data_IF_560280949344
#
_entry.id   IF_560280949344
#
_cell.length_a   1.000
_cell.length_b   1.000
_cell.length_c   1.000
_cell.angle_alpha   90.00
_cell.angle_beta   90.00
_cell.angle_gamma   90.00
#
_symmetry.space_group_name_H-M   'P 1'
#
loop_
_entity.id
_entity.type
_entity.pdbx_description
1 polymer ?
#
# COMPACT_ATOMS: atom_id res chain seq x y z
N UNK A 1 2.09 0.15 4.92
CA UNK A 1 3.35 -0.88 4.07
C UNK A 1 3.39 -2.38 3.94
N UNK A 2 2.80 -3.08 4.75
CA UNK A 2 2.72 -4.82 4.76
C UNK A 2 2.25 -5.47 3.93
N UNK A 3 0.83 -4.84 3.48
CA UNK A 3 0.20 -5.63 2.72
C UNK A 3 0.96 -5.71 1.00
N UNK A 4 1.75 -4.23 0.50
CA UNK A 4 2.39 -4.19 -0.86
C UNK A 4 3.41 -5.37 -0.43
N UNK A 5 4.11 -5.58 0.69
CA UNK A 5 5.19 -6.32 0.83
C UNK A 5 4.40 -7.68 0.94
N UNK A 6 4.02 -7.69 1.75
CA UNK A 6 3.19 -9.32 1.66
C UNK A 6 2.99 -9.74 0.52
N UNK A 7 2.28 -8.68 0.02
CA UNK A 7 1.39 -9.65 -1.53
C UNK A 7 2.91 -9.53 -2.65
N UNK A 8 3.99 -8.59 -2.83
CA UNK A 8 4.82 -8.82 -3.64
C UNK A 8 5.90 -10.13 -3.37
N UNK A 9 5.65 -9.89 -1.62
CA UNK A 9 6.39 -11.51 -1.51
C UNK A 9 5.76 -12.55 -1.58
N UNK A 10 4.26 -12.78 -1.77
CA UNK A 10 3.26 -14.04 -1.84
C UNK A 10 3.66 -14.23 -3.65
N UNK A 11 4.48 -13.21 -4.75
CA UNK A 11 4.57 -13.85 -6.15
C UNK A 11 3.52 -12.79 -7.07
N UNK A 12 2.70 -12.16 -5.95
CA UNK A 12 1.35 -11.42 -6.48
C UNK A 12 2.15 -9.96 -7.07
N UNK A 13 1.08 -9.44 -7.97
CA UNK A 13 1.72 -7.56 -8.19
C UNK A 13 0.83 -6.83 -7.43
N UNK A 14 1.10 -5.48 -7.37
CA UNK A 14 -0.29 -4.72 -6.66
C UNK A 14 0.06 -3.61 -7.41
N UNK A 15 -1.31 -2.86 -7.07
CA UNK A 15 -1.50 -1.16 -7.17
C UNK A 15 -1.38 -0.63 -5.74
N UNK A 16 -0.69 0.22 -5.83
CA UNK A 16 -0.93 1.46 -4.50
C UNK A 16 -1.14 2.76 -4.64
N UNK A 17 -1.57 3.51 -3.82
CA UNK A 17 -1.20 4.46 -3.58
C UNK A 17 -0.08 4.81 -2.73
N UNK A 18 1.17 5.18 -2.94
CA UNK A 18 2.09 5.48 -2.40
C UNK A 18 2.58 7.34 -1.70
N UNK A 19 3.40 7.71 -0.52
CA UNK A 19 3.59 8.76 -0.64
C UNK A 19 5.03 8.54 -0.71
N UNK A 20 5.92 9.29 -0.93
CA UNK A 20 7.42 9.12 -1.32
C UNK A 20 7.98 10.61 -0.44
N UNK A 21 8.64 10.67 0.20
CA UNK A 21 9.98 11.89 0.50
C UNK A 21 11.42 12.23 -0.50
N UNK A 22 10.94 13.37 -0.96
CA UNK A 22 11.77 13.80 -2.28
C UNK A 22 13.31 14.07 -0.64
N UNK A 23 14.48 14.19 -1.64
CA UNK A 23 15.88 14.68 -1.41
C UNK A 23 15.57 15.89 -0.58
N UNK A 24 14.89 16.88 -0.92
CA UNK A 24 14.59 18.50 0.01
C UNK A 24 13.61 18.37 0.99
N UNK A 25 12.85 17.39 0.94
CA UNK A 25 11.71 16.77 2.10
C UNK A 25 10.63 17.40 2.29
N UNK A 26 10.38 17.32 0.43
CA UNK A 26 8.96 17.74 0.04
C UNK A 26 8.38 15.98 0.03
N UNK A 27 6.95 16.07 -0.53
CA UNK A 27 6.27 15.14 -0.22
C UNK A 27 5.60 14.83 -2.01
N UNK A 28 5.88 13.51 -2.18
CA UNK A 28 4.84 13.91 -3.89
C UNK A 28 4.23 12.07 -3.38
N UNK A 29 3.16 12.22 -4.25
CA UNK A 29 2.05 10.79 -4.23
C UNK A 29 2.35 10.25 -5.33
N UNK A 30 2.18 9.14 -5.84
CA UNK A 30 2.11 8.01 -7.01
C UNK A 30 0.85 6.59 -6.83
N UNK A 31 0.44 6.45 -8.15
CA UNK A 31 -0.15 5.12 -7.90
C UNK A 31 0.98 4.69 -8.22
N UNK A 32 1.55 3.97 -7.42
CA UNK A 32 2.61 2.55 -7.81
C UNK A 32 2.01 1.37 -8.48
N UNK A 33 2.20 0.73 -9.58
CA UNK A 33 2.33 -0.82 -9.67
C UNK A 33 3.58 -1.55 -9.63
N UNK A 34 3.93 -2.61 -8.74
CA UNK A 34 4.78 -3.54 -8.24
C UNK A 34 4.62 -4.60 -8.85
N UNK A 35 4.95 -5.19 -9.89
CA UNK A 35 5.90 -6.49 -9.98
C UNK A 35 6.56 -7.60 -9.26
N UNK A 36 6.32 -8.98 -8.96
CA UNK A 36 7.86 -9.42 -9.31
C UNK A 36 8.33 -9.94 -10.33
N UNK A 37 9.55 -10.00 -10.27
CA UNK A 37 10.09 -10.81 -11.53
C UNK A 37 10.86 -12.33 -11.11
N UNK A 38 10.81 -13.13 -11.61
CA UNK A 38 10.82 -14.66 -11.42
C UNK A 38 12.28 -14.76 -12.67
N UNK A 39 12.98 -15.96 -11.78
CA UNK A 39 13.95 -16.69 -12.90
C UNK A 39 13.20 -17.79 -13.10
N UNK A 40 13.71 -18.65 -13.78
CA UNK A 40 13.50 -19.87 -14.92
C UNK A 40 13.48 -20.79 -13.93
N UNK A 41 13.51 -20.62 -12.78
CA UNK A 41 12.89 -21.71 -11.53
C UNK A 41 11.51 -21.32 -10.72
N UNK A 42 11.07 -20.09 -11.06
CA UNK A 42 10.10 -19.68 -10.26
C UNK A 42 10.41 -18.95 -9.20
N UNK A 43 11.81 -18.86 -8.41
CA UNK A 43 12.31 -17.96 -7.67
C UNK A 43 11.58 -16.08 -7.92
N UNK A 44 11.58 -15.87 -6.93
CA UNK A 44 11.52 -13.80 -7.19
C UNK A 44 13.07 -13.54 -6.90
N UNK A 45 13.36 -13.04 -7.69
CA UNK A 45 14.59 -12.22 -7.98
C UNK A 45 14.86 -10.71 -7.95
N UNK A 46 13.45 -10.29 -7.63
CA UNK A 46 13.61 -8.78 -7.75
C UNK A 46 12.10 -8.20 -7.90
N UNK A 47 12.02 -6.98 -8.13
CA UNK A 47 10.43 -6.05 -8.23
C UNK A 47 10.96 -5.15 -9.40
N UNK A 48 9.78 -4.75 -9.35
CA UNK A 48 9.41 -3.73 -10.74
C UNK A 48 8.81 -3.00 -10.47
N UNK A 49 9.24 -2.10 -10.65
CA UNK A 49 7.80 -0.71 -9.57
C UNK A 49 7.62 0.64 -11.25
N UNK A 50 6.52 0.62 -11.55
CA UNK A 50 6.26 1.58 -12.60
C UNK A 50 5.15 2.49 -11.72
N UNK A 51 5.69 3.85 -11.83
CA UNK A 51 4.26 5.19 -11.04
C UNK A 51 3.81 5.95 -12.01
N UNK A 52 2.77 5.95 -11.68
CA UNK A 52 2.14 7.09 -12.76
C UNK A 52 1.61 8.45 -11.93
N UNK A 53 1.51 9.67 -11.97
CA UNK A 53 0.47 10.59 -11.48
C UNK A 53 -0.79 10.20 -11.21
N UNK A 54 -0.74 10.37 -9.84
CA UNK A 54 -2.33 10.12 -9.07
C UNK A 54 -3.49 11.10 -9.84
N UNK A 55 -4.32 10.54 -9.77
CA UNK A 55 -5.75 11.74 -9.49
C UNK A 55 -5.73 12.56 -8.25
N UNK A 56 -6.34 13.99 -8.31
CA UNK A 56 -6.09 14.70 -7.14
C UNK A 56 -7.09 13.71 -5.86
N UNK A 57 -8.81 13.62 -6.63
CA UNK A 57 -9.32 12.77 -5.80
C UNK A 57 -8.67 11.97 -4.76
N UNK A 58 -8.49 11.23 -5.55
CA UNK A 58 -7.93 9.69 -5.19
C UNK A 58 -6.43 9.73 -4.14
N UNK A 59 -6.12 10.66 -4.18
CA UNK A 59 -4.84 11.25 -3.52
C UNK A 59 -5.43 12.00 -1.79
N UNK A 60 -6.79 12.46 -2.19
CA UNK A 60 -7.09 13.08 -0.82
C UNK A 60 -7.20 11.84 -0.16
N UNK A 61 -8.89 10.82 -1.00
CA UNK A 61 -8.88 9.89 -0.06
C UNK A 61 -7.85 8.10 0.60
N UNK A 62 -6.92 8.77 -0.30
CA UNK A 62 -5.13 7.95 0.30
C UNK A 62 -5.24 8.46 1.24
N UNK A 63 -5.00 9.94 1.66
CA UNK A 63 -4.89 10.55 2.64
C UNK A 63 -5.25 10.63 3.98
N UNK A 64 -6.62 10.32 3.84
CA UNK A 64 -7.57 10.04 4.86
C UNK A 64 -7.74 8.39 5.21
N UNK A 65 -7.25 7.40 4.56
CA UNK A 65 -7.19 6.13 5.01
C UNK A 65 -5.65 6.22 5.66
N UNK A 66 -4.32 6.74 4.98
CA UNK A 66 -3.12 6.59 5.59
C UNK A 66 -3.46 7.22 7.16
N UNK A 67 -4.04 8.48 7.22
CA UNK A 67 -3.93 8.94 8.56
C UNK A 67 -4.68 8.02 9.40
N UNK A 68 -6.13 7.58 9.33
CA UNK A 68 -6.35 6.69 9.89
C UNK A 68 -5.49 5.30 10.39
N UNK A 69 -4.75 4.56 9.31
CA UNK A 69 -4.11 3.57 9.56
C UNK A 69 -2.71 4.42 10.32
N UNK A 70 -2.18 5.35 10.10
CA UNK A 70 -0.94 6.08 11.04
C UNK A 70 -1.61 6.10 12.16
N UNK A 71 -2.64 6.97 12.58
CA UNK A 71 -3.33 7.23 14.04
C UNK A 71 -3.24 5.47 14.95
N UNK A 72 -3.48 4.58 14.50
CA UNK A 72 -3.66 3.06 14.63
C UNK A 72 -2.52 2.69 14.86
N UNK A 73 -1.46 2.61 13.97
CA UNK A 73 -0.20 2.60 14.38
C UNK A 73 0.82 3.09 15.56
N UNK A 74 0.36 4.43 15.27
CA UNK A 74 0.66 5.91 16.49
C UNK A 74 0.18 5.06 18.10
N UNK A 75 -1.05 4.38 18.23
CA UNK A 75 -1.53 4.24 19.26
C UNK A 75 -1.19 3.06 20.06
N UNK A 76 0.03 2.34 19.27
CA UNK A 76 0.60 0.75 20.22
C UNK A 76 2.08 1.39 20.85
N UNK A 77 2.61 0.84 21.57
CA UNK A 77 3.55 1.17 21.97
C UNK A 77 4.83 0.12 21.30
N UNK A 78 4.46 -1.38 20.59
CA UNK A 78 5.30 -1.94 20.00
C UNK A 78 4.77 -1.45 18.43
N UNK A 79 5.51 -1.14 17.67
CA UNK A 79 5.57 -0.77 16.26
C UNK A 79 4.53 -2.27 15.27
N UNK A 80 5.39 -3.27 15.59
CA UNK A 80 4.69 -4.47 15.16
C UNK A 80 3.49 -5.00 15.04
N UNK A 81 2.50 -4.52 16.20
CA UNK A 81 1.85 -4.53 17.31
C UNK A 81 0.88 -3.69 16.28
N UNK A 82 1.26 -2.64 16.40
CA UNK A 82 0.42 -1.30 15.83
C UNK A 82 0.14 -1.57 14.61
N UNK A 83 1.04 -2.13 13.37
CA UNK A 83 1.11 -2.41 12.07
C UNK A 83 0.07 -3.37 11.67
N UNK A 84 0.57 -4.33 12.83
CA UNK A 84 -0.74 -5.83 12.72
C UNK A 84 -2.15 -5.04 12.75
N UNK A 85 -2.84 -4.04 13.55
CA UNK A 85 -3.98 -3.83 14.33
C UNK A 85 -4.27 -2.52 12.98
N UNK A 86 -3.28 -1.83 12.26
CA UNK A 86 -3.55 -1.63 11.28
C UNK A 86 -3.91 -1.72 9.83
N UNK A 87 -3.40 -2.94 9.89
CA UNK A 87 -3.78 -4.10 8.87
C UNK A 87 -5.23 -4.57 8.78
N UNK A 88 -4.93 -4.73 10.13
CA UNK A 88 -6.80 -5.58 10.63
C UNK A 88 -7.65 -4.50 10.61
N UNK A 89 -7.47 -3.37 10.73
CA UNK A 89 -8.66 -2.06 10.62
C UNK A 89 -8.46 -2.39 8.61
N UNK A 90 -7.76 -2.14 7.49
CA UNK A 90 -7.59 -2.14 6.41
C UNK A 90 -8.64 -3.10 6.08
N UNK A 91 -8.20 -4.32 6.03
CA UNK A 91 -9.18 -5.42 5.95
C UNK A 91 -10.45 -5.35 6.43
N UNK A 92 -10.38 -5.40 7.87
CA UNK A 92 -12.14 -4.73 7.66
C UNK A 92 -12.68 -4.01 7.31
N UNK A 93 -12.52 -3.04 6.59
CA UNK A 93 -12.71 -1.90 5.77
C UNK A 93 -13.40 -2.50 4.62
N UNK A 94 -11.83 -3.33 3.78
CA UNK A 94 -12.46 -3.89 2.18
C UNK A 94 -13.68 -4.91 2.93
N UNK A 95 -13.48 -5.17 3.92
CA UNK A 95 -14.42 -6.36 3.58
C UNK A 95 -15.69 -5.72 4.08
N UNK A 96 -15.91 -4.35 5.11
CA UNK A 96 -16.98 -3.90 5.23
C UNK A 96 -17.51 -3.22 3.55
N UNK A 97 -16.75 -3.20 2.62
CA UNK A 97 -17.01 -2.83 1.24
C UNK A 97 -17.51 -3.19 0.21
N UNK A 98 -17.02 -4.58 1.12
CA UNK A 98 -17.59 -5.95 -0.06
C UNK A 98 -16.03 -6.24 -1.33
N UNK A 99 -15.18 -5.57 -1.38
CA UNK A 99 -14.16 -5.26 -2.44
C UNK A 99 -12.70 -5.69 -1.54
N UNK A 100 -12.08 -6.40 -2.97
CA UNK A 100 -10.33 -6.74 -2.99
C UNK A 100 -9.59 -4.90 -3.09
N UNK A 101 -8.59 -5.48 -2.27
CA UNK A 101 -7.64 -4.08 -1.86
C UNK A 101 -7.48 -3.23 -3.57
N UNK A 102 -7.24 -4.34 -4.48
CA UNK A 102 -6.70 -3.85 -5.97
C UNK A 102 -8.17 -3.00 -6.75
N UNK A 103 -9.46 -3.56 -6.10
CA UNK A 103 -10.30 -3.08 -6.45
C UNK A 103 -10.69 -1.52 -5.94
N UNK A 104 -10.58 -1.83 -4.72
CA UNK A 104 -10.63 -0.46 -3.82
C UNK A 104 -9.72 0.79 -4.23
N UNK A 105 -8.27 0.29 -4.64
CA UNK A 105 -7.30 1.36 -5.44
C UNK A 105 -8.73 1.70 -6.40
N UNK A 106 -8.35 0.95 -7.12
CA UNK A 106 -8.89 1.40 -8.87
C UNK A 106 -10.39 2.57 -8.40
N UNK A 107 -10.99 2.14 -7.26
CA UNK A 107 -12.42 3.37 -6.59
C UNK A 107 -12.02 4.39 -6.22
N UNK A 108 -10.91 5.10 -5.97
CA UNK A 108 -10.36 6.07 -4.98
C UNK A 108 -10.81 7.13 -6.56
#
# INVERSE_FOLDING_TARGET
>A
FKLLWDTIASGEEVFAYVVNLCKNGDHYWVLAHVTPTFDATGQIIGYHSSRRVPERRAVEKAKSLYAQLKATEDSHSDPRSGMQAATEILVSQLNQLGVQYEEFVFAL
#
